data_IF_753372968499
#
_entry.id   IF_753372968499
#
_cell.length_a   1.000
_cell.length_b   1.000
_cell.length_c   1.000
_cell.angle_alpha   90.00
_cell.angle_beta   90.00
_cell.angle_gamma   90.00
#
_symmetry.space_group_name_H-M   'P 1'
#
loop_
_entity.id
_entity.type
_entity.pdbx_description
1 polymer ?
#
# COMPACT_ATOMS: atom_id res chain seq x y z
N UNK A 1 -25.92 19.83 0.18
CA UNK A 1 -26.61 19.75 -0.78
C UNK A 1 -25.57 20.23 -2.53
N UNK A 2 -25.93 19.38 -3.47
CA UNK A 2 -24.91 19.22 -4.53
C UNK A 2 -24.47 20.67 -5.04
N UNK A 3 -23.55 20.72 -5.03
CA UNK A 3 -22.97 21.76 -6.31
C UNK A 3 -23.45 21.96 -7.48
N UNK A 4 -24.37 23.02 -8.00
CA UNK A 4 -24.80 23.48 -8.89
C UNK A 4 -23.73 23.78 -9.60
N UNK A 5 -23.54 23.54 -10.24
CA UNK A 5 -22.23 24.02 -11.22
C UNK A 5 -22.71 24.91 -11.94
N UNK A 6 -22.58 26.28 -11.95
CA UNK A 6 -23.28 27.14 -13.04
C UNK A 6 -21.96 27.13 -14.45
N UNK A 7 -22.63 26.15 -15.45
CA UNK A 7 -22.23 25.90 -16.07
C UNK A 7 -23.14 26.59 -17.37
N UNK A 8 -22.60 27.74 -18.39
CA UNK A 8 -23.78 27.78 -19.20
C UNK A 8 -23.87 26.96 -20.09
N UNK A 9 -25.20 26.58 -20.72
CA UNK A 9 -25.93 25.54 -21.42
C UNK A 9 -24.82 25.44 -22.77
N UNK A 10 -24.50 26.59 -23.46
CA UNK A 10 -23.44 26.27 -24.62
C UNK A 10 -22.01 25.58 -24.15
N UNK A 11 -21.32 25.37 -23.63
CA UNK A 11 -20.61 25.13 -22.71
C UNK A 11 -20.54 23.78 -22.54
N UNK A 12 -21.77 23.30 -21.77
CA UNK A 12 -22.21 21.84 -21.86
C UNK A 12 -22.42 21.39 -22.88
N UNK A 13 -23.02 22.01 -24.16
CA UNK A 13 -23.07 21.37 -24.99
C UNK A 13 -21.85 20.98 -25.80
N UNK A 14 -20.73 22.00 -25.62
CA UNK A 14 -19.37 21.55 -26.34
C UNK A 14 -18.54 20.64 -25.88
N UNK A 15 -18.97 20.50 -24.71
CA UNK A 15 -18.18 19.40 -23.76
C UNK A 15 -18.69 18.23 -23.84
N UNK A 16 -20.04 17.71 -24.22
CA UNK A 16 -20.51 16.47 -24.73
C UNK A 16 -20.44 16.46 -26.67
N UNK A 17 -20.28 17.85 -27.05
CA UNK A 17 -19.70 17.28 -28.31
C UNK A 17 -18.29 16.72 -28.82
N UNK A 18 -17.19 17.44 -27.72
CA UNK A 18 -16.09 17.23 -27.81
C UNK A 18 -15.42 16.16 -26.81
N UNK A 19 -16.73 15.17 -26.49
CA UNK A 19 -16.28 14.40 -25.24
C UNK A 19 -14.96 13.41 -25.68
N UNK A 20 -15.12 13.02 -26.38
CA UNK A 20 -14.49 11.90 -27.27
C UNK A 20 -12.41 12.33 -27.48
N UNK A 21 -12.77 13.60 -27.56
CA UNK A 21 -11.54 14.14 -27.80
C UNK A 21 -11.01 14.65 -26.61
N UNK A 22 -11.78 14.70 -25.47
CA UNK A 22 -11.83 14.85 -23.75
C UNK A 22 -11.30 13.52 -23.65
N UNK A 23 -12.12 12.38 -23.81
CA UNK A 23 -11.80 11.40 -23.63
C UNK A 23 -9.94 11.08 -23.85
N UNK A 24 -9.91 11.09 -25.40
CA UNK A 24 -8.79 11.05 -26.31
C UNK A 24 -7.37 11.47 -25.61
N UNK A 25 -7.47 12.63 -25.26
CA UNK A 25 -6.56 13.12 -24.86
C UNK A 25 -6.23 13.21 -23.33
N UNK A 26 -6.75 12.77 -22.60
CA UNK A 26 -6.31 11.78 -21.02
C UNK A 26 -5.54 10.89 -21.33
N UNK A 27 -4.33 11.44 -21.40
CA UNK A 27 -3.27 10.07 -21.39
C UNK A 27 -3.30 9.04 -20.67
N UNK A 28 -3.69 7.96 -20.90
CA UNK A 28 -3.74 6.78 -19.93
C UNK A 28 -2.26 6.65 -19.06
N UNK A 29 -2.06 7.34 -17.72
CA UNK A 29 -0.82 7.04 -16.97
C UNK A 29 -0.55 5.48 -17.20
N UNK A 30 0.81 5.19 -16.94
CA UNK A 30 1.35 3.89 -16.76
C UNK A 30 0.69 3.24 -16.16
N UNK A 31 0.45 1.74 -17.01
CA UNK A 31 -0.88 0.68 -16.29
C UNK A 31 -0.22 0.44 -14.61
N UNK A 32 -1.34 -0.15 -14.06
CA UNK A 32 -1.46 -0.54 -12.80
C UNK A 32 0.40 -1.80 -12.70
N UNK A 33 -0.31 -2.54 -13.78
CA UNK A 33 1.52 -3.01 -14.06
C UNK A 33 2.61 -2.81 -13.77
N UNK A 34 3.17 -1.26 -14.54
CA UNK A 34 4.07 -0.87 -14.56
C UNK A 34 4.13 -0.21 -13.43
N UNK A 35 2.96 0.67 -12.61
CA UNK A 35 3.15 1.12 -11.01
C UNK A 35 3.39 -0.17 -10.18
N UNK A 36 3.11 -1.17 -9.92
CA UNK A 36 3.54 -2.58 -9.57
C UNK A 36 4.90 -3.15 -9.52
N UNK A 37 5.71 -2.83 -10.73
CA UNK A 37 7.00 -3.15 -11.48
C UNK A 37 7.83 -1.91 -10.14
N UNK A 38 7.64 -1.05 -10.75
CA UNK A 38 7.87 -0.06 -9.65
C UNK A 38 7.88 -0.08 -8.31
N UNK A 39 6.86 -0.61 -7.63
CA UNK A 39 6.53 -1.05 -6.44
C UNK A 39 7.73 -2.36 -6.28
N UNK A 40 9.08 -2.18 -6.49
CA UNK A 40 10.01 -3.24 -6.26
C UNK A 40 9.93 -3.86 -4.90
N UNK A 41 9.97 -5.51 -5.05
CA UNK A 41 9.78 -6.48 -3.96
C UNK A 41 10.52 -6.36 -2.97
N UNK A 42 10.28 -5.83 -1.83
CA UNK A 42 10.38 -5.47 -0.45
C UNK A 42 11.76 -6.49 0.22
N UNK A 43 11.51 -8.21 -0.38
CA UNK A 43 12.72 -8.59 0.06
C UNK A 43 13.93 -8.71 -0.82
N UNK A 44 13.75 -8.14 -1.74
CA UNK A 44 14.92 -7.96 -2.92
C UNK A 44 15.79 -6.47 -2.54
N UNK A 45 15.26 -5.50 -2.12
CA UNK A 45 15.15 -4.30 -1.37
C UNK A 45 15.86 -4.51 -0.47
N UNK A 46 15.75 -5.41 0.85
CA UNK A 46 16.04 -5.62 1.77
C UNK A 46 17.77 -6.77 1.61
N UNK A 47 17.60 -7.05 1.03
CA UNK A 47 18.73 -8.39 0.70
C UNK A 47 19.81 -7.54 -0.30
N UNK A 48 19.67 -6.42 -1.12
CA UNK A 48 20.69 -5.97 -1.78
C UNK A 48 21.51 -5.18 -0.87
N UNK A 49 20.56 -4.22 0.24
CA UNK A 49 21.23 -3.81 1.40
C UNK A 49 21.60 -4.44 2.18
N UNK A 50 21.77 -5.38 2.62
CA UNK A 50 22.43 -6.47 3.61
C UNK A 50 23.42 -6.39 2.82
N UNK A 51 23.36 -7.03 1.78
CA UNK A 51 24.76 -7.50 0.52
C UNK A 51 25.80 -6.16 0.18
N UNK A 52 25.50 -5.22 0.28
CA UNK A 52 26.17 -3.95 0.07
C UNK A 52 27.09 -3.75 0.91
N UNK A 53 26.50 -3.53 2.16
CA UNK A 53 26.82 -3.55 3.83
C UNK A 53 28.19 -4.22 4.14
N UNK A 54 27.70 -5.75 3.83
CA UNK A 54 28.76 -6.82 3.95
C UNK A 54 29.41 -7.03 3.06
N UNK A 55 30.00 -6.78 1.85
CA UNK A 55 30.48 -6.65 0.93
C UNK A 55 31.51 -5.56 0.95
N UNK A 56 31.35 -4.29 1.29
CA UNK A 56 32.07 -3.42 2.62
C UNK A 56 32.88 -3.54 3.24
N UNK A 57 32.55 -4.34 4.21
CA UNK A 57 32.91 -4.86 5.69
C UNK A 57 34.19 -5.91 5.17
N UNK A 58 33.54 -6.48 4.22
CA UNK A 58 34.98 -7.65 3.38
C UNK A 58 35.73 -7.17 2.61
N UNK A 59 35.26 -5.98 2.03
CA UNK A 59 36.48 -5.51 1.56
C UNK A 59 37.31 -4.52 2.01
N UNK A 60 37.11 -3.96 3.37
CA UNK A 60 37.93 -3.28 4.23
C UNK A 60 38.59 -4.34 5.20
N UNK A 61 38.39 -5.29 5.25
CA UNK A 61 39.31 -6.38 6.05
C UNK A 61 39.80 -6.96 5.39
N UNK A 62 39.49 -7.59 4.45
CA UNK A 62 39.87 -9.00 4.04
C UNK A 62 40.15 -9.09 1.99
N UNK A 63 39.97 -7.71 1.65
CA UNK A 63 40.06 -7.18 0.22
C UNK A 63 39.04 -8.23 -1.10
N UNK A 64 39.57 -8.11 -2.42
CA UNK A 64 38.05 -8.24 -2.79
C UNK A 64 37.34 -9.75 -2.83
N UNK A 65 36.46 -9.82 -2.42
CA UNK A 65 35.15 -11.08 -2.30
C UNK A 65 35.30 -11.66 -3.76
N UNK A 66 35.37 -13.18 -3.88
CA UNK A 66 35.40 -14.01 -5.07
C UNK A 66 33.57 -13.76 -5.57
N UNK A 67 33.40 -13.53 -6.54
CA UNK A 67 32.07 -13.72 -6.66
C UNK A 67 30.53 -14.94 -6.94
N UNK A 68 31.48 -15.73 -6.37
CA UNK A 68 30.63 -17.19 -6.46
C UNK A 68 30.36 -16.40 -4.71
N UNK A 69 31.25 -16.29 -3.45
CA UNK A 69 31.07 -16.40 -2.26
C UNK A 69 29.91 -14.85 -2.40
N UNK A 70 29.91 -13.81 -2.99
CA UNK A 70 28.91 -12.92 -3.10
C UNK A 70 27.67 -13.30 -3.75
N UNK A 71 27.44 -14.33 -4.16
CA UNK A 71 26.21 -14.87 -4.85
C UNK A 71 25.69 -15.85 -3.98
N UNK A 72 26.54 -16.65 -3.19
CA UNK A 72 26.11 -17.62 -1.93
C UNK A 72 25.71 -16.62 -0.77
N UNK A 73 26.38 -15.18 -0.40
CA UNK A 73 26.01 -14.49 0.39
C UNK A 73 24.36 -13.52 0.14
N UNK A 74 24.52 -13.82 -1.09
CA UNK A 74 22.88 -13.38 -1.45
C UNK A 74 21.65 -14.06 -1.43
N UNK A 75 22.11 -14.92 -1.70
CA UNK A 75 21.22 -16.42 -1.79
C UNK A 75 20.63 -16.63 -0.55
N UNK A 76 21.26 -16.64 0.38
CA UNK A 76 21.26 -16.73 2.29
C UNK A 76 20.64 -15.38 2.59
N UNK A 77 20.93 -13.78 2.32
CA UNK A 77 20.15 -13.10 2.52
C UNK A 77 18.92 -13.14 2.30
N UNK A 78 18.66 -13.60 0.60
CA UNK A 78 17.25 -13.39 0.43
C UNK A 78 16.53 -14.20 0.97
N UNK A 79 16.96 -15.66 1.24
CA UNK A 79 16.10 -16.91 2.43
C UNK A 79 15.99 -16.03 3.45
N UNK A 80 16.84 -15.37 4.20
CA UNK A 80 16.11 -14.67 5.54
C UNK A 80 14.95 -13.90 5.39
N UNK A 81 15.66 -12.93 4.75
CA UNK A 81 14.49 -11.61 4.66
C UNK A 81 13.28 -11.91 3.84
N UNK A 82 13.41 -13.46 2.78
CA UNK A 82 11.95 -13.89 2.54
C UNK A 82 10.95 -14.53 3.37
N UNK A 83 11.75 -15.23 4.80
CA UNK A 83 11.02 -15.73 5.76
C UNK A 83 10.86 -14.91 6.64
N UNK A 84 11.14 -14.13 7.26
CA UNK A 84 11.26 -12.53 7.54
C UNK A 84 9.81 -11.88 7.32
N UNK A 85 9.69 -11.73 5.89
CA UNK A 85 8.05 -10.78 5.00
C UNK A 85 7.49 -11.89 5.73
N UNK A 86 7.23 -13.57 4.53
CA UNK A 86 6.15 -14.52 5.55
C UNK A 86 5.22 -14.35 6.75
N UNK A 87 6.26 -14.10 8.10
CA UNK A 87 6.20 -14.04 9.26
C UNK A 87 5.48 -12.40 9.34
N UNK A 88 6.05 -11.83 9.07
CA UNK A 88 5.18 -10.32 9.17
C UNK A 88 3.76 -10.19 8.29
N UNK A 89 3.88 -10.77 7.42
CA UNK A 89 2.22 -10.71 7.03
C UNK A 89 1.09 -11.66 7.55
N UNK A 90 1.64 -12.57 7.92
CA UNK A 90 0.68 -13.48 9.02
C UNK A 90 0.34 -13.24 10.63
N UNK A 91 1.23 -12.31 10.88
CA UNK A 91 0.73 -10.94 12.02
C UNK A 91 0.10 -9.77 11.75
N UNK A 92 0.40 -9.63 10.47
CA UNK A 92 -0.42 -8.48 9.92
C UNK A 92 -2.32 -8.63 9.54
N UNK A 93 -2.71 -9.81 10.15
CA UNK A 93 -3.69 -10.37 9.99
C UNK A 93 -5.00 -10.21 10.90
N UNK A 94 -4.20 -10.09 12.13
CA UNK A 94 -4.56 -10.05 13.43
C UNK A 94 -5.31 -8.78 13.89
N UNK A 95 -5.66 -7.89 12.56
CA UNK A 95 -6.47 -6.45 13.43
C UNK A 95 -8.15 -6.51 12.31
N UNK A 96 -8.91 -7.56 13.26
CA UNK A 96 -10.37 -7.58 13.25
C UNK A 96 -10.40 -8.33 14.38
N UNK A 97 -10.94 -7.69 15.92
CA UNK A 97 -12.36 -8.36 16.68
C UNK A 97 -13.37 -6.68 16.04
N UNK A 98 -14.57 -7.48 15.24
CA UNK A 98 -15.10 -6.41 15.09
C UNK A 98 -16.07 -5.57 16.37
N UNK A 99 -16.54 -5.06 16.17
CA UNK A 99 -17.42 -3.80 16.54
C UNK A 99 -18.58 -4.42 17.69
N UNK A 100 -19.11 -4.03 18.39
CA UNK A 100 -20.60 -3.94 19.07
C UNK A 100 -20.74 -4.56 20.19
N UNK A 101 -20.99 -3.66 21.05
CA UNK A 101 -21.34 -3.97 22.40
C UNK A 101 -22.17 -2.67 22.81
N UNK A 102 -23.11 -2.04 22.17
CA UNK A 102 -24.34 -1.34 22.71
C UNK A 102 -25.36 -1.69 23.47
N UNK A 103 -24.81 -1.36 24.35
CA UNK A 103 -25.95 -1.73 25.86
C UNK A 103 -27.01 -0.70 25.86
N UNK A 104 -28.01 -1.46 25.58
CA UNK A 104 -30.12 -0.65 25.93
C UNK A 104 -30.03 -1.03 26.79
N UNK A 105 -29.28 -0.12 27.87
CA UNK A 105 -29.75 -0.44 29.35
C UNK A 105 -29.80 1.36 30.23
N UNK A 106 -29.54 2.28 29.10
CA UNK A 106 -29.57 3.49 30.18
C UNK A 106 -30.86 4.82 29.36
N UNK A 107 -31.96 4.35 29.01
CA UNK A 107 -32.64 5.00 29.12
C UNK A 107 -34.17 4.40 29.02
N UNK A 108 -34.61 4.52 30.20
CA UNK A 108 -35.92 4.10 30.76
C UNK A 108 -36.37 4.94 32.33
N UNK A 109 -35.03 5.75 32.75
CA UNK A 109 -35.13 6.03 34.30
C UNK A 109 -35.82 7.20 33.85
N UNK A 110 -36.05 7.90 32.95
CA UNK A 110 -36.39 9.29 32.94
C UNK A 110 -37.97 9.77 32.71
N UNK A 111 -38.61 8.76 31.95
CA UNK A 111 -39.96 9.32 31.57
C UNK A 111 -41.29 8.21 31.63
N UNK A 112 -41.49 8.42 32.79
CA UNK A 112 -42.76 7.24 33.31
C UNK A 112 -43.56 6.78 34.69
N UNK A 113 -44.52 7.79 34.67
CA UNK A 113 -45.34 7.02 36.14
C UNK A 113 -44.97 8.09 37.54
N UNK A 114 -45.68 9.39 37.48
CA UNK A 114 -46.52 9.00 38.90
C UNK A 114 -48.07 8.11 38.46
N UNK A 115 -48.55 7.07 39.16
CA UNK A 115 -49.58 6.63 39.59
C UNK A 115 -49.67 5.90 40.58
N UNK A 116 -49.98 5.57 41.93
CA UNK A 116 -50.29 4.55 42.62
C UNK A 116 -50.25 5.02 44.06
#
# INVERSE_FOLDING_TARGET
>A
MGLKIGKNESSIHTIKQQEAEIRGSVHPGPSLAKRAAAVRNKVLVKAEKALSVWIEDMSRKHGPVDGKVIREKALSLYEHFSGAVAENERKGFTASKIREALQPQELKDHWGSGIG
#
